data_IF_384616191921
#
_entry.id   IF_384616191921
#
_cell.length_a   1.000
_cell.length_b   1.000
_cell.length_c   1.000
_cell.angle_alpha   90.00
_cell.angle_beta   90.00
_cell.angle_gamma   90.00
#
_symmetry.space_group_name_H-M   'P 1'
#
loop_
_entity.id
_entity.type
_entity.pdbx_description
1 polymer ?
#
# COMPACT_ATOMS: atom_id res chain seq x y z
N UNK A 1 -12.22 -8.05 -19.66
CA UNK A 1 -10.82 -7.89 -19.15
C UNK A 1 -10.42 -8.02 -17.61
N UNK A 2 -9.98 -8.60 -17.28
CA UNK A 2 -9.51 -8.19 -15.69
C UNK A 2 -8.79 -6.98 -15.49
N UNK A 3 -9.23 -6.02 -14.50
CA UNK A 3 -8.88 -4.98 -14.25
C UNK A 3 -7.91 -5.29 -13.49
N UNK A 4 -6.83 -4.00 -13.29
CA UNK A 4 -5.89 -4.25 -12.62
C UNK A 4 -6.43 -3.17 -10.99
N UNK A 5 -5.90 -3.63 -10.02
CA UNK A 5 -6.07 -2.86 -8.37
C UNK A 5 -4.30 -2.44 -8.23
N UNK A 6 -3.80 -0.87 -7.94
CA UNK A 6 -3.19 -0.69 -7.66
C UNK A 6 -2.87 -0.49 -6.50
N UNK A 7 -2.80 -1.19 -5.08
CA UNK A 7 -2.75 -0.90 -3.80
C UNK A 7 -1.88 -0.13 -3.38
N UNK A 8 -1.14 0.96 -3.54
CA UNK A 8 -0.61 1.75 -3.33
C UNK A 8 0.72 2.85 -4.37
N UNK A 9 0.19 3.34 -4.43
CA UNK A 9 0.80 4.73 -5.40
C UNK A 9 0.02 6.68 -5.38
N UNK A 10 1.44 7.00 -4.99
CA UNK A 10 1.19 8.65 -4.54
C UNK A 10 0.95 9.50 -6.12
N UNK A 11 -0.08 9.90 -5.99
CA UNK A 11 -0.78 10.41 -7.23
C UNK A 11 -0.45 11.94 -6.65
N UNK A 12 -1.13 12.22 -5.53
CA UNK A 12 -0.57 13.45 -5.07
C UNK A 12 0.81 13.74 -4.88
N UNK A 13 1.88 13.27 -5.12
CA UNK A 13 3.26 13.77 -5.38
C UNK A 13 3.52 14.74 -6.24
N UNK A 14 4.51 15.34 -6.19
CA UNK A 14 4.31 16.86 -7.58
C UNK A 14 5.38 16.29 -8.23
N UNK A 15 6.14 14.99 -8.69
CA UNK A 15 6.14 14.25 -9.95
C UNK A 15 5.10 14.65 -10.46
N UNK A 16 3.71 14.48 -10.37
CA UNK A 16 2.33 14.18 -11.34
C UNK A 16 1.60 15.67 -11.37
N UNK A 17 2.08 16.43 -11.00
CA UNK A 17 1.68 17.73 -10.77
C UNK A 17 1.46 18.22 -12.46
N UNK A 18 2.01 18.39 -13.59
CA UNK A 18 2.37 18.81 -14.92
C UNK A 18 1.01 18.12 -15.90
N UNK A 19 0.89 16.33 -15.15
CA UNK A 19 -0.28 15.86 -15.82
C UNK A 19 -1.37 14.43 -15.38
N UNK A 20 -1.44 14.85 -13.60
CA UNK A 20 -2.03 14.52 -12.90
C UNK A 20 -3.84 14.14 -13.21
N UNK A 21 -4.35 15.03 -14.00
CA UNK A 21 -5.78 14.82 -14.11
C UNK A 21 -5.69 14.17 -15.76
N UNK A 22 -4.89 14.34 -16.41
CA UNK A 22 -4.85 13.52 -17.29
C UNK A 22 -4.61 12.45 -17.83
N UNK A 23 -3.71 11.58 -16.62
CA UNK A 23 -3.39 10.75 -16.57
C UNK A 23 -4.06 9.65 -15.58
N UNK A 24 -4.76 10.53 -14.70
CA UNK A 24 -5.69 9.04 -13.44
C UNK A 24 -7.01 9.52 -14.46
N UNK A 25 -7.68 10.28 -14.88
CA UNK A 25 -8.81 10.26 -15.86
C UNK A 25 -8.57 8.92 -17.12
N UNK A 26 -7.47 8.64 -17.76
CA UNK A 26 -7.09 7.43 -18.50
C UNK A 26 -7.28 6.12 -17.61
N UNK A 27 -6.43 6.01 -16.76
CA UNK A 27 -6.35 4.71 -16.49
C UNK A 27 -7.70 3.64 -16.33
N UNK A 28 -8.84 3.88 -16.55
CA UNK A 28 -9.77 2.59 -16.55
C UNK A 28 -9.82 2.55 -18.07
N UNK A 29 -9.29 3.17 -19.05
CA UNK A 29 -9.17 3.06 -20.20
C UNK A 29 -7.92 2.00 -20.61
N UNK A 30 -7.03 2.10 -19.85
CA UNK A 30 -6.13 1.33 -20.17
C UNK A 30 -5.68 0.38 -18.91
N UNK A 31 -6.58 -0.22 -18.82
CA UNK A 31 -6.89 -1.53 -18.06
C UNK A 31 -6.70 -1.36 -16.27
N UNK A 32 -6.63 -0.29 -16.17
CA UNK A 32 -6.53 0.11 -13.85
C UNK A 32 -7.60 0.24 -13.34
N UNK A 33 -8.56 -0.07 -13.27
CA UNK A 33 -9.74 0.03 -12.52
C UNK A 33 -9.76 0.51 -10.62
N UNK A 34 -8.71 0.33 -10.29
CA UNK A 34 -8.59 0.75 -8.63
C UNK A 34 -7.06 1.45 -8.48
N UNK A 35 -6.93 2.53 -7.61
CA UNK A 35 -6.15 3.04 -7.17
C UNK A 35 -6.14 3.37 -5.76
N UNK A 36 -4.83 3.10 -5.01
CA UNK A 36 -5.19 3.58 -3.81
C UNK A 36 -3.61 4.60 -3.13
N UNK A 37 -4.52 5.50 -3.28
CA UNK A 37 -3.61 6.75 -3.01
C UNK A 37 -3.22 7.44 -1.75
N UNK A 38 -1.66 6.99 -0.98
CA UNK A 38 -1.12 6.63 0.39
C UNK A 38 -0.99 8.05 1.33
N UNK A 39 -1.55 8.96 2.00
CA UNK A 39 -1.22 10.14 2.64
C UNK A 39 0.28 9.86 4.04
N UNK A 40 0.90 10.53 3.91
CA UNK A 40 2.35 10.19 4.68
C UNK A 40 2.64 11.45 5.29
N UNK A 41 1.46 12.57 5.58
CA UNK A 41 1.11 13.33 6.45
C UNK A 41 0.03 14.10 6.55
N UNK A 42 -0.61 15.39 7.23
CA UNK A 42 -1.37 15.77 7.06
C UNK A 42 -2.09 16.45 5.50
N UNK A 43 -1.04 17.31 5.09
CA UNK A 43 -1.01 18.15 4.07
C UNK A 43 -1.21 16.63 2.97
N UNK A 44 -0.66 15.80 2.55
CA UNK A 44 -0.68 14.53 1.38
C UNK A 44 -2.01 14.03 1.65
N UNK A 45 -2.25 13.65 3.00
CA UNK A 45 -3.26 12.78 3.48
C UNK A 45 -4.71 13.85 3.09
N UNK A 46 -4.48 15.01 2.80
CA UNK A 46 -5.72 15.55 2.31
C UNK A 46 -5.61 16.30 1.05
N UNK A 47 -4.76 15.90 0.61
CA UNK A 47 -4.45 15.78 -0.82
C UNK A 47 -5.03 14.64 -1.97
N UNK A 48 -4.48 13.57 -1.00
CA UNK A 48 -4.66 11.86 -1.46
C UNK A 48 -6.63 11.65 -1.45
N UNK A 49 -7.33 12.53 -0.44
CA UNK A 49 -8.65 12.26 0.16
C UNK A 49 -9.66 13.31 -1.02
N UNK A 50 -8.64 14.80 -1.25
CA UNK A 50 -9.32 15.19 -2.71
C UNK A 50 -9.21 14.61 -3.96
N UNK A 51 -8.37 13.82 -4.30
CA UNK A 51 -7.52 13.52 -5.44
C UNK A 51 -8.96 11.89 -5.35
N UNK A 52 -9.13 11.37 -4.33
CA UNK A 52 -10.17 10.13 -4.36
C UNK A 52 -11.17 11.07 -4.47
N UNK A 53 -12.13 11.80 -3.97
CA UNK A 53 -13.32 12.78 -4.15
C UNK A 53 -13.66 13.13 -5.63
N UNK A 54 -12.81 13.37 -6.48
CA UNK A 54 -12.60 13.53 -8.40
C UNK A 54 -13.08 12.49 -9.07
N UNK A 55 -12.06 11.11 -8.03
CA UNK A 55 -12.11 10.09 -9.14
C UNK A 55 -13.14 8.80 -8.75
N UNK A 56 -13.77 7.97 -9.49
CA UNK A 56 -14.64 6.95 -8.93
C UNK A 56 -13.50 6.19 -8.80
N UNK A 57 -13.05 5.87 -9.52
CA UNK A 57 -11.88 4.74 -9.22
C UNK A 57 -10.50 4.73 -8.33
N UNK A 58 -10.13 6.00 -7.66
CA UNK A 58 -9.27 6.29 -6.71
C UNK A 58 -9.83 6.68 -5.44
N UNK A 59 -9.32 5.78 -4.20
CA UNK A 59 -9.25 5.75 -3.00
C UNK A 59 -8.21 6.59 -2.09
N UNK A 60 -8.09 6.61 -0.99
CA UNK A 60 -7.06 7.28 -0.27
C UNK A 60 -7.17 6.68 1.19
N UNK A 61 -5.58 6.73 1.45
CA UNK A 61 -5.29 6.27 3.08
C UNK A 61 -4.87 7.64 3.99
N UNK A 62 -5.00 7.57 5.23
CA UNK A 62 -4.68 8.91 5.97
C UNK A 62 -3.69 8.33 7.23
N UNK A 63 -2.82 9.36 6.69
CA UNK A 63 -1.27 8.35 8.20
C UNK A 63 -0.42 9.56 8.37
N UNK A 64 0.79 8.59 9.41
CA UNK A 64 1.97 9.83 9.07
C UNK A 64 3.01 8.63 9.08
N UNK A 65 3.67 9.12 8.33
CA UNK A 65 4.71 8.07 7.55
C UNK A 65 5.96 8.41 8.74
N UNK A 66 6.57 7.22 8.51
CA UNK A 66 8.16 7.70 9.80
C UNK A 66 8.99 8.44 9.36
N UNK A 67 9.34 8.79 8.10
CA UNK A 67 10.23 10.11 7.40
C UNK A 67 9.28 11.45 7.67
N UNK A 68 8.33 11.45 7.98
CA UNK A 68 7.44 12.87 8.21
C UNK A 68 6.97 13.04 9.52
N UNK A 69 7.08 12.03 10.28
CA UNK A 69 5.98 11.81 11.51
C UNK A 69 6.84 13.33 12.46
N UNK A 70 8.06 13.82 12.09
CA UNK A 70 8.65 15.28 12.96
C UNK A 70 7.97 15.89 13.75
N UNK A 71 6.80 16.32 13.06
CA UNK A 71 5.73 17.40 13.67
C UNK A 71 4.63 16.98 14.21
N UNK A 72 4.42 15.33 14.07
CA UNK A 72 3.32 14.59 14.73
C UNK A 72 2.87 14.92 16.09
N UNK A 73 1.97 14.98 16.66
CA UNK A 73 1.42 15.53 18.31
C UNK A 73 0.07 14.16 18.30
N UNK A 74 -0.25 14.21 19.26
CA UNK A 74 -1.54 13.25 19.86
C UNK A 74 -3.02 13.83 18.91
N UNK A 75 -2.85 15.16 18.89
CA UNK A 75 -4.21 15.75 18.61
C UNK A 75 -4.36 15.75 16.97
N UNK A 76 -3.30 15.60 16.01
CA UNK A 76 -3.39 15.57 14.64
C UNK A 76 -3.84 13.97 14.40
N UNK A 77 -4.41 12.80 15.31
CA UNK A 77 -5.30 11.82 15.59
C UNK A 77 -6.83 12.24 15.03
N UNK A 78 -7.25 13.67 15.56
CA UNK A 78 -8.54 13.80 15.46
C UNK A 78 -8.57 14.28 14.08
N UNK A 79 -7.71 14.64 13.24
CA UNK A 79 -7.81 14.98 11.73
C UNK A 79 -7.89 14.01 11.67
N UNK A 80 -7.15 13.02 11.26
CA UNK A 80 -7.22 11.53 10.74
C UNK A 80 -8.25 10.75 10.63
N UNK A 81 -8.92 11.06 12.13
CA UNK A 81 -10.16 10.60 12.41
C UNK A 81 -11.67 10.87 11.45
N UNK A 82 -11.20 12.43 11.69
CA UNK A 82 -12.32 12.81 10.75
C UNK A 82 -12.22 13.01 9.33
N UNK A 83 -11.45 12.72 8.74
CA UNK A 83 -11.12 12.05 7.18
C UNK A 83 -11.59 10.79 7.12
N UNK A 84 -11.00 9.71 8.45
CA UNK A 84 -11.49 8.53 7.73
C UNK A 84 -12.58 8.17 7.68
N UNK A 85 -14.03 9.30 8.40
CA UNK A 85 -15.20 9.49 7.95
C UNK A 85 -15.40 9.19 6.48
N UNK A 86 -14.67 9.57 5.51
CA UNK A 86 -15.35 9.65 4.16
C UNK A 86 -14.93 8.26 3.68
N UNK A 87 -16.10 7.90 2.77
CA UNK A 87 -16.30 6.55 2.21
C UNK A 87 -14.56 6.21 1.70
N UNK A 88 -14.57 7.33 0.71
CA UNK A 88 -12.93 7.35 -0.06
C UNK A 88 -11.81 6.90 0.80
N UNK A 89 -12.01 7.36 2.10
CA UNK A 89 -10.65 6.97 2.64
C UNK A 89 -10.79 5.23 3.59
N UNK A 90 -10.22 4.18 3.10
CA UNK A 90 -10.42 2.48 3.32
C UNK A 90 -9.30 2.02 3.83
N UNK A 91 -8.01 3.01 4.47
CA UNK A 91 -7.06 2.81 5.34
C UNK A 91 -6.79 3.31 6.50
N UNK A 92 -6.11 3.49 7.31
CA UNK A 92 -4.80 4.38 8.23
C UNK A 92 -3.92 3.87 7.50
N UNK A 93 -3.16 4.94 7.17
CA UNK A 93 -1.21 4.50 6.16
C UNK A 93 -1.25 5.78 5.12
N UNK A 94 0.35 5.60 5.00
CA UNK A 94 1.16 4.84 4.99
C UNK A 94 1.64 5.59 6.69
N UNK A 95 1.90 4.03 7.28
CA UNK A 95 2.04 4.27 8.77
C UNK A 95 3.50 3.36 9.03
N UNK A 96 4.52 2.96 10.03
CA UNK A 96 5.45 2.60 10.05
C UNK A 96 6.97 2.80 10.54
N UNK A 97 7.71 2.20 10.27
CA UNK A 97 8.96 2.57 10.46
C UNK A 97 10.15 2.74 9.64
N UNK A 98 11.00 3.70 9.62
CA UNK A 98 12.50 3.40 8.26
C UNK A 98 13.66 3.83 9.38
N UNK A 99 14.17 3.25 9.41
CA UNK A 99 15.88 3.48 10.03
C UNK A 99 16.95 3.45 8.48
N UNK A 100 16.60 3.18 7.80
CA UNK A 100 17.27 3.47 6.39
C UNK A 100 18.01 4.46 6.79
N UNK A 101 17.12 6.27 6.74
CA UNK A 101 17.78 7.39 6.54
C UNK A 101 18.12 7.50 8.03
N UNK A 102 19.85 8.70 8.07
CA UNK A 102 19.61 9.18 9.35
C UNK A 102 19.37 10.43 9.79
N UNK A 103 18.77 10.91 8.72
CA UNK A 103 17.63 11.75 9.26
C UNK A 103 16.51 12.14 9.65
N UNK A 104 15.36 10.32 9.96
CA UNK A 104 14.33 10.36 10.23
C UNK A 104 14.69 11.11 11.46
N UNK A 105 13.23 10.85 12.50
CA UNK A 105 13.14 11.10 13.77
C UNK A 105 13.49 9.69 14.40
N UNK A 106 13.64 10.31 15.81
CA UNK A 106 14.07 8.90 16.53
C UNK A 106 13.37 7.17 16.65
N UNK A 107 13.92 6.31 16.36
CA UNK A 107 13.40 5.35 16.49
C UNK A 107 12.33 5.04 17.47
N UNK A 108 12.85 5.44 18.53
CA UNK A 108 11.63 5.41 19.58
C UNK A 108 10.10 6.52 19.36
N UNK A 109 10.76 7.71 18.56
CA UNK A 109 9.44 8.19 18.51
C UNK A 109 8.71 8.33 17.07
N UNK A 110 9.45 7.03 16.22
CA UNK A 110 8.53 6.73 14.72
C UNK A 110 7.76 5.15 15.56
N UNK A 111 8.58 4.58 16.45
CA UNK A 111 7.55 3.49 17.25
C UNK A 111 6.25 3.94 18.11
N UNK A 112 6.40 5.17 18.66
CA UNK A 112 5.39 6.05 19.57
C UNK A 112 4.27 6.02 18.45
N UNK A 113 4.80 6.82 17.49
CA UNK A 113 3.40 6.71 16.38
C UNK A 113 2.96 6.48 15.66
N UNK A 114 3.55 5.24 15.04
CA UNK A 114 3.49 4.01 14.67
C UNK A 114 1.88 3.10 15.43
N UNK A 115 2.19 3.32 17.21
CA UNK A 115 1.31 2.55 18.34
C UNK A 115 0.08 3.46 18.10
N UNK A 116 0.32 4.52 18.00
CA UNK A 116 -0.79 5.34 18.21
C UNK A 116 -1.73 5.17 16.85
N UNK A 117 -1.04 5.20 16.06
CA UNK A 117 -2.07 5.28 14.56
C UNK A 117 -2.53 3.55 14.88
N UNK A 118 -1.89 2.43 14.81
CA UNK A 118 -2.68 1.31 14.85
C UNK A 118 -3.59 1.39 16.22
N UNK A 119 -3.38 1.43 17.02
CA UNK A 119 -4.82 1.88 18.40
C UNK A 119 -6.00 3.02 17.28
N UNK A 120 -5.64 3.82 16.71
CA UNK A 120 -6.44 4.50 15.67
C UNK A 120 -7.14 3.83 14.39
N UNK A 121 -6.59 2.63 14.06
CA UNK A 121 -6.70 2.14 12.82
C UNK A 121 -7.92 0.58 13.65
N UNK A 122 -7.47 0.51 14.82
CA UNK A 122 -8.02 -0.83 15.66
C UNK A 122 -9.37 0.24 16.46
N UNK A 123 -9.54 1.37 16.46
CA UNK A 123 -10.83 1.84 17.01
C UNK A 123 -11.45 1.86 16.01
N UNK A 124 -11.27 2.32 15.15
CA UNK A 124 -12.06 2.53 13.60
C UNK A 124 -12.38 1.36 12.72
N UNK A 125 -11.62 0.48 13.28
CA UNK A 125 -12.00 -1.00 12.46
C UNK A 125 -11.34 -1.15 11.34
N UNK A 126 -10.83 0.32 10.70
CA UNK A 126 -9.73 0.10 9.32
C UNK A 126 -8.82 -0.73 9.23
N UNK A 127 -8.83 -1.42 8.04
CA UNK A 127 -7.02 -1.95 7.86
C UNK A 127 -6.11 -0.53 7.82
N UNK A 128 -4.48 -1.21 8.11
CA UNK A 128 -3.48 -0.13 7.49
C UNK A 128 -2.43 -0.75 6.31
N UNK A 129 -1.68 -0.16 6.15
CA UNK A 129 -0.48 0.29 5.04
C UNK A 129 0.35 0.71 5.95
N UNK A 130 1.51 -0.84 6.06
CA UNK A 130 2.41 -0.13 6.90
C UNK A 130 4.04 -0.35 5.68
N UNK A 131 4.72 0.84 5.82
CA UNK A 131 6.16 0.86 5.51
C UNK A 131 6.71 -0.24 6.17
N UNK A 132 7.78 -0.64 6.08
CA UNK A 132 8.97 -1.00 7.22
C UNK A 132 10.38 -1.15 6.22
N UNK A 133 11.04 -0.60 6.25
CA UNK A 133 12.76 0.10 5.82
C UNK A 133 13.61 -0.12 7.26
N UNK A 134 14.35 -1.57 6.69
CA UNK A 134 15.44 -1.85 7.79
C UNK A 134 14.87 -2.44 9.62
N UNK A 135 14.04 -1.84 9.27
CA UNK A 135 13.16 -1.97 10.98
C UNK A 135 11.86 -3.50 10.67
N UNK A 136 12.12 -4.82 10.41
CA UNK A 136 11.76 -5.80 10.33
C UNK A 136 11.21 -5.94 11.97
N UNK A 137 11.83 -6.63 12.59
CA UNK A 137 12.19 -6.90 13.97
C UNK A 137 10.78 -6.25 14.78
N UNK A 138 11.25 -4.54 14.64
CA UNK A 138 10.27 -3.76 15.41
C UNK A 138 8.90 -3.60 15.10
N UNK A 139 9.08 -3.65 13.66
CA UNK A 139 8.03 -3.74 12.65
C UNK A 139 6.23 -5.14 13.35
N UNK A 140 7.26 -6.05 13.02
CA UNK A 140 6.58 -7.49 13.68
C UNK A 140 6.17 -7.20 15.01
N UNK A 141 6.93 -6.50 16.18
CA UNK A 141 7.17 -6.72 17.52
C UNK A 141 6.00 -6.29 17.73
N UNK A 142 6.04 -4.53 17.21
CA UNK A 142 4.73 -4.02 17.21
C UNK A 142 3.30 -4.35 16.72
N UNK A 143 3.61 -4.91 15.78
CA UNK A 143 1.62 -5.37 14.95
C UNK A 143 1.32 -6.35 16.01
N UNK A 144 1.97 -7.16 16.92
CA UNK A 144 1.74 -8.01 17.60
C UNK A 144 0.67 -7.79 18.80
N UNK A 145 1.37 -6.54 19.15
CA UNK A 145 0.62 -5.65 20.48
C UNK A 145 -1.03 -5.56 19.93
N UNK A 146 -0.88 -5.26 18.71
CA UNK A 146 -2.65 -5.15 18.09
C UNK A 146 -3.31 -6.33 17.18
N UNK A 147 -3.61 -7.62 17.93
CA UNK A 147 -3.70 -8.50 17.15
C UNK A 147 -5.31 -8.49 16.59
N UNK A 148 -5.91 -7.43 16.76
CA UNK A 148 -7.27 -6.87 15.84
C UNK A 148 -7.28 -6.39 15.01
N UNK A 149 -6.03 -5.92 14.85
CA UNK A 149 -5.64 -4.85 13.25
C UNK A 149 -5.10 -5.98 12.26
N UNK A 150 -6.13 -5.80 11.29
CA UNK A 150 -5.44 -6.67 10.27
C UNK A 150 -4.73 -5.43 9.21
N UNK A 151 -3.54 -6.09 8.24
CA UNK A 151 -2.87 -4.83 7.23
C UNK A 151 -2.27 -5.54 6.14
N UNK A 152 -1.75 -4.99 5.70
CA UNK A 152 -0.49 -4.94 4.65
C UNK A 152 1.09 -4.42 4.90
N UNK A 153 1.77 -5.11 4.34
CA UNK A 153 3.20 -4.70 4.58
C UNK A 153 3.71 -4.37 3.48
N UNK A 154 3.45 -3.33 2.38
CA UNK A 154 3.77 -2.49 1.52
C UNK A 154 5.28 -3.03 0.78
N UNK A 155 5.35 -2.79 -0.28
CA UNK A 155 6.93 -3.08 -0.73
C UNK A 155 7.64 -3.68 -0.18
N UNK A 156 7.25 -5.31 0.11
CA UNK A 156 7.47 -6.14 1.15
C UNK A 156 8.88 -6.56 0.96
N UNK A 157 9.79 -6.47 1.62
CA UNK A 157 11.21 -6.90 1.76
C UNK A 157 12.10 -7.74 2.83
N UNK A 158 11.11 -8.16 3.76
CA UNK A 158 11.56 -8.96 4.47
C UNK A 158 11.83 -10.35 4.65
N UNK A 159 12.51 -11.18 4.95
CA UNK A 159 12.53 -12.73 5.04
C UNK A 159 11.63 -13.65 5.17
N UNK A 160 11.51 -14.85 4.94
CA UNK A 160 10.20 -15.91 4.51
C UNK A 160 9.99 -15.97 5.84
N UNK A 161 10.98 -15.85 7.06
CA UNK A 161 10.12 -16.29 8.46
C UNK A 161 9.53 -15.17 8.77
N UNK A 162 9.87 -13.64 8.63
CA UNK A 162 9.07 -12.94 9.02
C UNK A 162 7.39 -12.72 8.08
N UNK A 163 7.38 -13.04 6.78
CA UNK A 163 6.49 -13.28 5.68
C UNK A 163 5.57 -14.14 6.67
N UNK A 164 5.96 -15.30 6.96
CA UNK A 164 4.96 -16.46 7.46
C UNK A 164 4.58 -16.35 9.08
N UNK A 165 5.48 -15.52 9.71
CA UNK A 165 4.72 -14.81 10.85
C UNK A 165 3.83 -14.18 10.87
N UNK A 166 3.83 -12.85 9.43
CA UNK A 166 3.32 -12.15 9.45
C UNK A 166 1.35 -12.46 8.70
N UNK A 167 1.36 -13.77 7.58
CA UNK A 167 0.52 -14.72 6.94
C UNK A 167 -0.57 -15.34 8.16
N UNK A 168 0.74 -15.69 9.14
CA UNK A 168 -0.10 -16.74 10.22
C UNK A 168 -0.98 -15.45 11.32
N UNK A 169 -0.60 -14.68 11.03
CA UNK A 169 -1.99 -13.57 11.38
C UNK A 169 -2.48 -12.76 10.74
N UNK A 170 -2.63 -13.43 9.50
CA UNK A 170 -3.76 -12.76 8.46
C UNK A 170 -3.24 -11.54 7.80
N UNK A 171 -2.30 -11.12 7.88
CA UNK A 171 -1.76 -9.96 6.99
C UNK A 171 -1.62 -10.19 5.58
N UNK A 172 -1.68 -8.73 5.00
CA UNK A 172 -1.29 -9.29 3.40
C UNK A 172 0.35 -8.76 2.77
N UNK A 173 0.74 -9.05 1.97
CA UNK A 173 2.00 -8.70 1.69
C UNK A 173 2.09 -8.16 0.19
N UNK A 174 2.17 -7.07 0.49
CA UNK A 174 2.48 -6.13 -1.00
C UNK A 174 3.92 -6.22 -2.25
N UNK A 175 3.32 -6.29 -2.79
CA UNK A 175 4.60 -6.31 -4.10
C UNK A 175 4.37 -5.64 -5.61
N UNK A 176 5.87 -4.85 -5.32
CA UNK A 176 5.87 -3.62 -6.54
C UNK A 176 7.30 -4.33 -6.92
N UNK A 177 7.82 -3.33 -8.21
CA UNK A 177 8.75 -2.86 -9.01
C UNK A 177 10.18 -3.83 -8.68
N UNK A 178 10.60 -3.60 -7.35
CA UNK A 178 11.71 -4.49 -7.03
C UNK A 178 11.64 -5.78 -6.90
N UNK A 179 10.33 -6.59 -7.16
CA UNK A 179 10.02 -8.07 -7.40
C UNK A 179 10.80 -8.23 -8.63
N UNK A 180 11.00 -7.60 -9.51
CA UNK A 180 11.25 -7.43 -11.27
C UNK A 180 12.69 -7.45 -11.34
N UNK A 181 13.85 -6.97 -10.21
CA UNK A 181 14.91 -6.32 -9.85
C UNK A 181 15.92 -7.82 -10.17
N UNK A 182 16.96 -7.82 -10.94
CA UNK A 182 18.20 -8.73 -10.60
C UNK A 182 17.95 -9.63 -9.41
N UNK A 183 18.13 -8.39 -8.35
CA UNK A 183 18.76 -9.00 -6.82
C UNK A 183 17.84 -9.14 -6.47
N UNK A 184 16.14 -9.58 -6.71
CA UNK A 184 15.74 -9.54 -5.85
C UNK A 184 15.12 -10.87 -4.96
N UNK A 185 16.40 -11.37 -4.48
CA UNK A 185 16.58 -13.06 -4.56
C UNK A 185 15.65 -13.28 -3.33
N UNK A 186 15.48 -12.65 -1.95
CA UNK A 186 14.75 -12.47 -1.01
C UNK A 186 13.17 -12.48 -1.39
N UNK A 187 12.73 -11.53 -2.20
CA UNK A 187 11.21 -11.40 -2.54
C UNK A 187 11.09 -11.95 -3.33
N UNK A 188 11.93 -12.78 -4.25
CA UNK A 188 11.16 -13.86 -4.29
C UNK A 188 10.96 -14.90 -4.20
N UNK A 189 11.60 -15.59 -2.92
CA UNK A 189 11.69 -16.68 -2.06
C UNK A 189 10.33 -16.23 -1.89
N UNK A 190 10.10 -15.46 -0.81
CA UNK A 190 8.62 -14.75 -0.04
C UNK A 190 7.25 -14.47 -1.38
N UNK A 191 7.56 -14.27 -2.45
CA UNK A 191 6.61 -14.71 -3.71
C UNK A 191 6.36 -16.25 -4.41
N UNK A 192 7.18 -17.29 -3.83
CA UNK A 192 6.82 -18.55 -3.94
C UNK A 192 6.19 -19.07 -2.81
N UNK A 193 6.42 -18.52 -1.58
CA UNK A 193 5.79 -19.43 -0.11
C UNK A 193 4.34 -18.56 -0.25
N UNK A 194 4.40 -17.19 -0.56
CA UNK A 194 2.98 -16.55 0.43
C UNK A 194 1.77 -17.21 -0.19
N UNK A 195 0.36 -17.42 0.60
CA UNK A 195 -0.68 -18.01 0.05
C UNK A 195 -1.10 -16.95 -0.66
N UNK A 196 -2.11 -17.09 -1.64
CA UNK A 196 -2.14 -16.38 -3.15
C UNK A 196 -3.46 -15.43 -2.47
N UNK A 197 -3.78 -15.77 -1.42
CA UNK A 197 -5.02 -14.74 -1.00
C UNK A 197 -4.63 -13.49 0.46
N UNK A 198 -3.70 -13.83 0.40
CA UNK A 198 -2.75 -12.67 1.08
C UNK A 198 -1.58 -11.90 0.29
N UNK A 199 -1.78 -12.10 -1.22
CA UNK A 199 -0.81 -10.81 -2.10
C UNK A 199 -1.68 -9.95 -2.71
N UNK A 200 -1.23 -8.38 -2.59
CA UNK A 200 -1.35 -7.40 -3.21
C UNK A 200 -0.35 -7.05 -3.68
N UNK A 201 -0.91 -6.26 -5.31
CA UNK A 201 0.42 -5.97 -6.05
C UNK A 201 -0.25 -4.54 -6.50
N UNK A 202 1.50 -3.41 -6.60
CA UNK A 202 1.10 -1.83 -6.23
C UNK A 202 2.53 -1.63 -6.86
N UNK A 203 2.54 -0.12 -7.17
CA UNK A 203 3.70 0.60 -7.89
C UNK A 203 4.41 1.24 -7.34
N UNK A 204 4.10 1.41 -6.21
CA UNK A 204 5.07 2.43 -5.47
C UNK A 204 5.16 3.84 -5.98
N UNK A 205 3.91 4.25 -7.10
CA UNK A 205 4.24 5.07 -8.25
C UNK A 205 4.33 6.60 -7.59
N UNK A 206 5.22 7.52 -7.84
CA UNK A 206 6.17 7.89 -9.12
C UNK A 206 7.32 6.44 -8.88
N UNK A 207 7.75 6.46 -8.19
CA UNK A 207 8.87 5.39 -7.47
C UNK A 207 8.85 4.00 -8.03
N UNK A 208 9.84 3.16 -7.76
CA UNK A 208 10.41 1.82 -7.79
C UNK A 208 9.84 1.30 -9.11
N UNK A 209 9.71 1.87 -10.36
CA UNK A 209 9.74 1.56 -11.25
C UNK A 209 10.17 0.41 -11.81
N UNK A 210 9.26 -1.05 -12.40
CA UNK A 210 10.04 -2.43 -12.51
C UNK A 210 10.23 -2.25 -13.74
N UNK A 211 11.18 -3.39 -13.95
CA UNK A 211 11.52 -3.83 -15.58
C UNK A 211 10.55 -4.28 -16.04
N UNK A 212 10.46 -3.45 -17.82
CA UNK A 212 11.42 -2.91 -18.42
C UNK A 212 11.79 -1.39 -18.14
N UNK A 213 10.86 -0.80 -17.36
CA UNK A 213 10.45 0.51 -17.24
C UNK A 213 11.39 0.89 -16.23
N UNK A 214 11.93 0.82 -15.93
CA UNK A 214 13.31 1.11 -14.61
C UNK A 214 14.27 2.03 -14.99
N UNK A 215 13.97 3.51 -14.25
CA UNK A 215 14.42 4.54 -13.85
C UNK A 215 13.56 5.69 -15.52
N UNK A 216 12.42 5.45 -15.16
CA UNK A 216 11.58 6.48 -15.49
C UNK A 216 10.67 6.45 -14.48
N UNK A 217 9.70 7.74 -14.43
CA UNK A 217 8.10 7.57 -13.85
C UNK A 217 7.23 6.73 -14.00
N UNK A 218 6.95 6.17 -12.37
CA UNK A 218 6.49 5.04 -12.83
C UNK A 218 4.99 5.59 -12.59
N UNK A 219 4.32 4.33 -12.47
CA UNK A 219 2.33 4.84 -12.79
C UNK A 219 1.68 3.36 -12.72
N UNK A 220 0.61 3.70 -12.07
CA UNK A 220 -0.18 2.61 -12.23
C UNK A 220 -0.54 1.29 -13.26
N UNK A 221 -0.30 1.47 -14.46
CA UNK A 221 -0.30 0.43 -15.45
C UNK A 221 0.99 -0.43 -15.24
N UNK A 222 1.80 -0.15 -14.97
CA UNK A 222 3.06 -0.98 -14.89
C UNK A 222 2.80 -2.07 -13.46
N UNK A 223 1.71 -2.04 -12.87
CA UNK A 223 1.62 -3.56 -12.05
C UNK A 223 1.42 -4.82 -13.05
N UNK A 224 1.12 -4.02 -14.40
CA UNK A 224 1.03 -5.22 -15.40
C UNK A 224 2.46 -5.82 -15.49
N UNK A 225 3.43 -5.48 -15.53
CA UNK A 225 4.76 -6.02 -15.53
C UNK A 225 5.12 -6.99 -14.20
N UNK A 226 4.58 -6.04 -12.94
CA UNK A 226 4.66 -7.01 -11.63
C UNK A 226 4.02 -8.02 -11.61
N UNK A 227 2.79 -8.01 -11.96
CA UNK A 227 1.66 -9.16 -12.22
C UNK A 227 2.00 -10.61 -13.01
N UNK A 228 3.25 -9.55 -14.33
CA UNK A 228 3.88 -10.83 -15.02
C UNK A 228 4.68 -11.82 -14.47
N UNK A 229 5.50 -11.19 -13.87
CA UNK A 229 6.99 -11.28 -12.76
C UNK A 229 6.36 -12.28 -11.60
N UNK A 230 5.68 -12.21 -11.09
CA UNK A 230 4.41 -13.15 -10.13
C UNK A 230 4.24 -14.00 -10.73
N UNK A 231 3.40 -13.92 -11.64
CA UNK A 231 2.64 -15.11 -12.34
C UNK A 231 3.81 -16.07 -13.02
N UNK A 232 5.26 -15.25 -13.31
CA UNK A 232 6.41 -16.26 -13.84
C UNK A 232 6.75 -17.02 -12.84
N UNK A 233 7.16 -16.50 -11.43
CA UNK A 233 7.09 -16.82 -10.34
C UNK A 233 6.16 -18.64 -9.90
N UNK A 234 4.84 -18.19 -10.17
CA UNK A 234 3.72 -19.05 -9.37
C UNK A 234 3.57 -20.31 -10.48
N UNK A 235 3.77 -20.04 -11.93
CA UNK A 235 3.65 -21.16 -13.04
C UNK A 235 1.85 -20.56 -13.14
N UNK A 236 1.43 -19.48 -12.56
CA UNK A 236 -0.26 -18.68 -13.40
C UNK A 236 0.24 -17.95 -14.82
N UNK A 237 -1.12 -17.58 -15.54
CA UNK A 237 -1.18 -16.77 -16.09
C UNK A 237 -0.96 -15.03 -15.35
N UNK A 238 -0.88 -14.30 -15.87
CA UNK A 238 -0.60 -12.91 -15.74
C UNK A 238 -2.38 -12.04 -15.44
N UNK A 239 -3.44 -13.02 -16.24
CA UNK A 239 -4.68 -12.37 -16.01
C UNK A 239 -5.10 -12.81 -14.86
N UNK A 240 -4.79 -14.61 -14.19
CA UNK A 240 -5.38 -15.01 -13.57
C UNK A 240 -4.41 -14.06 -12.16
N UNK A 241 -3.15 -14.01 -12.18
CA UNK A 241 -2.47 -12.72 -10.71
C UNK A 241 -3.48 -11.04 -10.92
N UNK A 242 -3.87 -10.95 -11.93
CA UNK A 242 -4.63 -9.91 -11.60
C UNK A 242 -5.91 -9.82 -11.06
N UNK A 243 -6.64 -10.32 -11.68
CA UNK A 243 -8.08 -11.60 -11.07
C UNK A 243 -8.12 -11.22 -9.49
N UNK A 244 -6.89 -11.67 -9.19
CA UNK A 244 -6.94 -12.86 -7.99
C UNK A 244 -6.47 -11.45 -7.22
N UNK A 245 -5.10 -10.70 -7.48
CA UNK A 245 -5.22 -9.54 -6.61
C UNK A 245 -5.80 -8.24 -6.31
N UNK A 246 -6.66 -8.24 -7.25
CA UNK A 246 -7.71 -6.82 -7.76
C UNK A 246 -9.45 -7.49 -6.41
N UNK A 247 -9.39 -8.75 -6.78
CA UNK A 247 -10.06 -9.65 -5.55
C UNK A 247 -9.77 -9.12 -4.03
N UNK A 248 -8.56 -9.61 -4.07
CA UNK A 248 -7.45 -9.34 -2.48
C UNK A 248 -7.82 -8.10 -1.90
N UNK A 249 -7.33 -6.98 -3.32
CA UNK A 249 -7.42 -5.92 -2.93
C UNK A 249 -9.01 -5.17 -2.08
N UNK A 250 -9.47 -5.67 -2.62
CA UNK A 250 -11.12 -5.34 -2.65
C UNK A 250 -11.43 -5.90 -0.83
N UNK A 251 -11.01 -7.02 -0.90
CA UNK A 251 -11.43 -7.70 0.20
C UNK A 251 -10.69 -6.66 1.19
N UNK A 252 -9.58 -6.90 1.04
CA UNK A 252 -8.60 -6.10 2.24
C UNK A 252 -9.29 -4.76 2.59
N UNK A 253 -9.62 -3.95 1.42
CA UNK A 253 -10.38 -2.41 1.74
C UNK A 253 -11.77 -2.37 1.73
N UNK A 254 -12.28 -3.61 1.89
CA UNK A 254 -13.60 -3.27 2.09
C UNK A 254 -14.75 -2.86 0.66
N UNK A 255 -14.15 -2.50 -0.63
CA UNK A 255 -14.46 -2.03 -1.49
C UNK A 255 -14.74 -2.62 -2.75
N UNK A 256 -16.10 -2.65 -2.87
CA UNK A 256 -17.87 -3.63 -3.09
C UNK A 256 -17.00 -3.75 -4.78
N UNK A 257 -17.75 -4.64 -5.27
CA UNK A 257 -17.90 -4.90 -6.48
C UNK A 257 -18.86 -4.22 -7.21
N UNK A 258 -18.76 -3.75 -8.54
CA UNK A 258 -19.78 -3.29 -8.69
C UNK A 258 -20.85 -4.16 -9.20
N UNK A 259 -20.78 -5.74 -9.00
CA UNK A 259 -22.05 -6.64 -9.13
C UNK A 259 -22.96 -6.52 -7.59
N UNK A 260 -22.23 -6.05 -6.56
CA UNK A 260 -22.84 -6.46 -5.42
C UNK A 260 -24.05 -5.10 -4.88
N UNK A 261 -23.93 -3.98 -6.07
CA UNK A 261 -24.65 -2.69 -5.97
C UNK A 261 -26.09 -2.68 -6.61
N UNK A 262 -26.20 -3.96 -7.79
CA UNK A 262 -27.15 -4.02 -8.49
C UNK A 262 -28.39 -5.47 -7.93
N UNK A 263 -27.79 -5.83 -6.12
CA UNK A 263 -29.25 -6.42 -5.74
C UNK A 263 -29.30 -6.02 -4.57
#
# INVERSE_FOLDING_TARGET
MNLIFDTHAHYDDEAFDADREALLASMPENGVGLIVDPGCDLDTSRRAVEIAEQYPHVYATVGWHPENCAPYTRESLDTLRAWAKDPKVVAIGEIGLDYYWEQNPPREFQQEVFRDQLALAQELGLPVIVHDRDAHADCLAIVKEFPQVRGVFHCFSGSVEIAQELIKRGWYLGFDGPLTYKNAKKTVEVAKIVPLDRVLLETDSPYMAPVPVRGTRNDSRNVSHIAAKFAEIRGMSTDEIIALTNENGRRFFGIQSAKEEQS
#
